data_IF_245332679997
#
_entry.id   IF_245332679997
#
_cell.length_a   1.000
_cell.length_b   1.000
_cell.length_c   1.000
_cell.angle_alpha   90.00
_cell.angle_beta   90.00
_cell.angle_gamma   90.00
#
_symmetry.space_group_name_H-M   'P 1'
#
loop_
_entity.id
_entity.type
_entity.pdbx_description
1 polymer ?
#
# COMPACT_ATOMS: atom_id res chain seq x y z
N UNK A 1 20.23 4.05 -16.98
CA UNK A 1 21.24 3.10 -16.26
C UNK A 1 20.35 3.30 -15.08
N UNK A 2 19.53 2.92 -14.55
CA UNK A 2 18.75 2.81 -13.31
C UNK A 2 17.34 2.70 -12.72
N UNK A 3 16.88 1.99 -13.34
CA UNK A 3 15.77 1.50 -12.75
C UNK A 3 16.03 0.00 -12.11
N UNK A 4 16.61 -0.91 -12.83
CA UNK A 4 16.38 -2.14 -12.64
C UNK A 4 17.31 -2.47 -11.51
N UNK A 5 18.30 -1.43 -10.74
CA UNK A 5 18.65 -1.54 -9.49
C UNK A 5 17.55 -1.26 -8.40
N UNK A 6 16.77 0.02 -8.68
CA UNK A 6 15.99 -0.36 -7.33
C UNK A 6 14.80 -1.14 -7.66
N UNK A 7 14.15 -1.92 -8.84
CA UNK A 7 13.08 -3.05 -8.62
C UNK A 7 14.03 -4.73 -7.62
N UNK A 8 15.42 -4.31 -7.70
CA UNK A 8 16.16 -5.93 -7.29
C UNK A 8 15.79 -5.65 -5.91
N UNK A 9 16.26 -4.08 -5.09
CA UNK A 9 16.25 -4.19 -3.80
C UNK A 9 15.06 -4.13 -3.40
N UNK A 10 13.82 -3.05 -4.03
CA UNK A 10 12.73 -3.35 -3.77
C UNK A 10 12.20 -4.91 -2.82
N UNK A 11 12.29 -5.70 -4.44
CA UNK A 11 11.74 -6.93 -3.79
C UNK A 11 12.20 -7.72 -2.93
N UNK A 12 14.05 -7.62 -3.07
CA UNK A 12 14.70 -8.35 -1.81
C UNK A 12 14.28 -7.62 -0.33
N UNK A 13 13.79 -6.25 -0.14
CA UNK A 13 13.27 -5.68 1.06
C UNK A 13 11.68 -6.30 1.08
N UNK A 14 11.08 -6.40 0.06
CA UNK A 14 9.61 -7.05 0.03
C UNK A 14 9.91 -8.37 0.90
N UNK A 15 10.48 -9.79 0.27
CA UNK A 15 10.11 -10.63 0.73
C UNK A 15 11.23 -10.61 2.32
N UNK A 16 11.83 -9.64 2.54
CA UNK A 16 12.65 -9.89 4.01
C UNK A 16 11.01 -9.24 4.71
N UNK A 17 10.07 -7.94 4.64
CA UNK A 17 9.65 -7.52 5.30
C UNK A 17 8.17 -8.60 5.77
N UNK A 18 7.90 -9.66 4.47
CA UNK A 18 6.90 -10.32 4.51
C UNK A 18 7.12 -11.61 5.69
N UNK A 19 8.33 -12.12 5.30
CA UNK A 19 9.31 -13.30 6.18
C UNK A 19 8.83 -12.85 7.27
N UNK A 20 8.79 -11.81 7.76
CA UNK A 20 9.12 -11.17 9.24
C UNK A 20 7.60 -11.06 9.97
N UNK A 21 6.86 -10.68 8.85
CA UNK A 21 5.07 -10.74 8.88
C UNK A 21 4.06 -12.73 9.27
N UNK A 22 5.68 -13.22 8.76
CA UNK A 22 5.11 -14.45 9.15
C UNK A 22 5.35 -15.32 10.99
N UNK A 23 6.09 -14.07 11.61
CA UNK A 23 6.42 -14.53 13.06
C UNK A 23 5.09 -14.43 13.64
N UNK A 24 5.70 -14.38 15.34
CA UNK A 24 4.69 -13.74 16.01
C UNK A 24 4.99 -12.13 16.62
N UNK A 25 4.27 -11.69 15.50
CA UNK A 25 4.61 -10.09 15.50
C UNK A 25 3.33 -9.92 16.13
N UNK A 26 2.89 -8.94 16.53
CA UNK A 26 1.16 -8.26 16.83
C UNK A 26 0.83 -7.19 16.06
N UNK A 27 -0.22 -7.22 15.52
CA UNK A 27 -0.61 -6.59 13.99
C UNK A 27 -0.21 -5.06 14.29
N UNK A 28 -0.42 -4.20 15.32
CA UNK A 28 0.80 -2.71 15.37
C UNK A 28 2.03 -3.07 14.53
N UNK A 29 2.90 -4.43 15.43
CA UNK A 29 4.34 -4.50 14.84
C UNK A 29 3.92 -4.46 13.63
N UNK A 30 3.66 -5.26 13.02
CA UNK A 30 3.49 -5.64 11.45
C UNK A 30 3.02 -4.49 10.88
N UNK A 31 1.95 -3.69 11.07
CA UNK A 31 1.80 -2.13 10.49
C UNK A 31 3.19 -1.49 10.67
N UNK A 32 4.10 -1.58 11.57
CA UNK A 32 4.89 -0.30 11.48
C UNK A 32 6.17 -0.88 10.65
N UNK A 33 6.28 -2.30 10.41
CA UNK A 33 7.67 -2.86 9.15
C UNK A 33 6.61 -2.73 7.42
N UNK A 34 5.40 -2.49 7.96
CA UNK A 34 5.05 -2.25 5.83
C UNK A 34 4.92 -0.84 6.05
N UNK A 35 5.08 0.05 7.33
CA UNK A 35 4.80 1.43 7.48
C UNK A 35 6.92 2.02 7.04
N UNK A 36 7.59 1.13 7.44
CA UNK A 36 8.86 1.40 7.03
C UNK A 36 9.58 0.80 5.70
N UNK A 37 8.44 0.00 5.24
CA UNK A 37 8.30 -0.64 4.02
C UNK A 37 8.32 0.75 2.60
N UNK A 38 7.23 1.08 2.55
CA UNK A 38 6.20 2.34 2.08
C UNK A 38 6.84 3.67 2.26
N UNK A 39 7.41 3.94 3.02
CA UNK A 39 8.43 5.00 3.92
C UNK A 39 9.73 4.84 2.96
N UNK A 40 10.02 3.87 2.77
CA UNK A 40 11.68 3.75 1.60
C UNK A 40 11.16 3.24 -0.11
N UNK A 41 9.86 2.94 0.25
CA UNK A 41 9.67 2.06 -1.54
C UNK A 41 8.40 3.16 -1.68
N UNK A 42 7.79 4.46 -1.77
CA UNK A 42 6.48 5.00 -1.83
C UNK A 42 5.69 4.66 -3.18
N UNK A 43 6.68 4.39 -3.98
CA UNK A 43 6.73 3.83 -5.69
C UNK A 43 7.16 2.45 -5.86
N UNK A 44 7.57 1.82 -5.30
CA UNK A 44 7.96 0.03 -5.37
C UNK A 44 6.81 -0.34 -5.69
N UNK A 45 7.05 -1.59 -6.58
CA UNK A 45 6.22 -2.40 -7.41
C UNK A 45 5.76 -3.08 -6.14
N UNK A 46 5.32 -3.36 -4.71
CA UNK A 46 4.44 -3.88 -3.76
C UNK A 46 4.33 -2.79 -3.30
N UNK A 47 4.56 -1.71 -3.84
CA UNK A 47 2.94 -0.32 -2.81
C UNK A 47 1.90 -0.42 -2.02
N UNK A 48 1.58 -1.50 -3.36
CA UNK A 48 -0.01 -1.33 -3.18
C UNK A 48 -0.44 -2.94 -2.31
N UNK A 49 0.72 -3.99 -2.04
CA UNK A 49 0.50 -4.86 -1.19
C UNK A 49 0.70 -4.38 -0.29
N UNK A 50 1.73 -3.73 -0.01
CA UNK A 50 2.05 -3.27 1.18
C UNK A 50 0.66 -2.39 1.68
N UNK A 51 0.09 -1.54 1.42
CA UNK A 51 -0.87 -0.67 1.68
C UNK A 51 -2.41 -1.67 2.13
N UNK A 52 -2.43 -2.82 1.08
CA UNK A 52 -3.69 -3.91 1.25
C UNK A 52 -3.57 -4.68 2.66
N UNK A 53 -2.06 -4.78 2.88
CA UNK A 53 -1.61 -5.24 3.95
C UNK A 53 -1.91 -4.95 5.51
N UNK A 54 -2.27 -3.13 5.48
CA UNK A 54 -1.92 -2.69 6.19
C UNK A 54 -3.55 -2.85 6.40
N UNK A 55 -4.16 -2.11 5.39
CA UNK A 55 -5.70 -1.84 6.00
C UNK A 55 -6.60 -3.61 6.41
N UNK A 56 -5.54 -4.57 6.06
CA UNK A 56 -6.35 -5.95 6.76
C UNK A 56 -5.45 -6.01 7.98
N UNK A 57 -4.98 -5.38 8.41
CA UNK A 57 -4.35 -5.59 9.47
C UNK A 57 -5.08 -4.69 10.84
N UNK A 58 -5.31 -3.38 10.18
CA UNK A 58 -6.62 -2.78 10.59
C UNK A 58 -7.35 -3.21 11.60
N UNK A 59 -8.26 -3.76 10.70
CA UNK A 59 -9.13 -4.60 11.50
C UNK A 59 -8.74 -5.43 12.28
N UNK A 60 -7.41 -5.62 12.83
CA UNK A 60 -7.24 -6.91 13.91
C UNK A 60 -7.02 -5.63 15.01
N UNK A 61 -6.57 -4.57 14.47
CA UNK A 61 -6.46 -3.46 15.93
C UNK A 61 -7.88 -3.13 16.46
N UNK A 62 -8.08 -3.29 17.58
CA UNK A 62 -8.87 -3.32 18.83
C UNK A 62 -9.17 -1.91 19.60
N UNK A 63 -8.33 -1.16 19.26
CA UNK A 63 -8.25 0.31 19.61
C UNK A 63 -8.68 1.31 18.38
N UNK A 64 -9.86 2.19 18.39
CA UNK A 64 -10.33 2.69 17.33
C UNK A 64 -9.75 4.17 17.36
N UNK A 65 -9.06 4.41 18.03
CA UNK A 65 -8.50 6.00 17.97
C UNK A 65 -6.93 5.65 17.71
N UNK A 66 -6.55 4.60 17.77
CA UNK A 66 -4.91 4.15 17.55
C UNK A 66 -5.11 3.87 15.57
N UNK A 67 -6.29 2.33 15.62
CA UNK A 67 -6.72 2.56 14.15
C UNK A 67 -6.94 3.76 12.86
N UNK A 68 -7.80 4.79 14.01
CA UNK A 68 -7.66 5.87 12.44
C UNK A 68 -6.50 6.71 12.73
N UNK A 69 -5.67 6.62 14.01
CA UNK A 69 -4.27 7.48 13.35
C UNK A 69 -3.53 6.62 12.67
N UNK A 70 -3.26 5.35 12.41
CA UNK A 70 -2.91 4.22 11.27
C UNK A 70 -3.06 4.48 10.20
N UNK A 71 -4.05 4.70 9.56
CA UNK A 71 -5.19 4.95 8.62
C UNK A 71 -4.84 6.83 8.19
N UNK A 72 -4.61 7.57 8.90
CA UNK A 72 -4.46 8.80 8.74
C UNK A 72 -3.27 8.45 8.33
N UNK A 73 -1.92 8.14 8.49
CA UNK A 73 -0.49 7.73 8.49
C UNK A 73 -0.25 7.31 7.38
N UNK A 74 -1.56 5.87 7.00
CA UNK A 74 -1.26 5.51 5.48
C UNK A 74 -1.62 6.13 4.28
N UNK A 75 -2.81 7.37 4.55
CA UNK A 75 -2.97 8.27 3.10
C UNK A 75 -1.97 9.18 3.13
N UNK A 76 -1.20 9.69 4.22
CA UNK A 76 -0.03 10.79 4.58
C UNK A 76 1.04 10.22 3.65
N UNK A 77 1.21 9.11 3.55
CA UNK A 77 2.68 8.06 2.85
C UNK A 77 1.67 7.98 1.51
N UNK A 78 1.01 7.40 1.04
CA UNK A 78 0.59 7.31 -0.69
C UNK A 78 0.07 8.71 -1.08
N UNK A 79 -0.69 9.22 -0.44
CA UNK A 79 -1.45 10.17 -1.22
C UNK A 79 -0.80 11.15 -2.07
N UNK A 80 1.02 11.37 -1.30
CA UNK A 80 2.53 12.44 -2.45
C UNK A 80 2.19 11.77 -4.08
N UNK A 81 1.96 10.26 -3.81
CA UNK A 81 2.22 8.92 -4.50
C UNK A 81 1.33 8.52 -5.52
N UNK A 82 -0.05 9.00 -5.11
CA UNK A 82 -1.20 7.56 -5.74
C UNK A 82 -1.29 9.28 -6.79
N UNK A 83 -1.45 8.41 -7.98
CA UNK A 83 -1.85 9.34 -9.33
C UNK A 83 -3.44 10.16 -8.77
N UNK A 84 -3.61 11.11 -9.46
CA UNK A 84 -5.04 11.35 -8.88
C UNK A 84 -6.24 10.92 -9.97
N UNK A 85 -7.01 10.97 -8.52
CA UNK A 85 -8.20 9.91 -9.38
C UNK A 85 -8.86 10.59 -10.70
N UNK A 86 -8.19 10.13 -11.63
CA UNK A 86 -8.82 11.10 -12.61
C UNK A 86 -10.07 11.09 -12.62
N UNK A 87 -10.82 12.09 -12.62
CA UNK A 87 -12.47 12.47 -12.44
C UNK A 87 -13.28 11.39 -13.24
N UNK A 88 -13.74 10.56 -12.98
CA UNK A 88 -14.45 9.94 -13.76
C UNK A 88 -14.24 9.84 -15.18
N UNK A 89 -13.55 9.76 -15.83
CA UNK A 89 -14.42 9.31 -17.43
C UNK A 89 -15.20 8.39 -17.44
N UNK A 90 -16.12 8.93 -17.30
CA UNK A 90 -17.64 8.03 -17.60
C UNK A 90 -17.53 8.21 -19.33
N UNK A 91 -17.37 6.51 -19.47
CA UNK A 91 -17.51 6.37 -20.88
C UNK A 91 -18.98 5.84 -20.62
N UNK A 92 -19.65 6.74 -21.23
CA UNK A 92 -20.92 6.50 -21.19
C UNK A 92 -20.77 5.15 -21.87
N UNK A 93 -22.08 3.76 -21.81
CA UNK A 93 -22.08 2.66 -22.66
C UNK A 93 -22.95 3.38 -24.11
N UNK A 94 -23.49 4.65 -24.27
CA UNK A 94 -23.95 5.22 -25.49
C UNK A 94 -23.55 4.40 -26.60
N UNK A 95 -24.61 3.03 -27.20
CA UNK A 95 -24.71 2.85 -28.79
C UNK A 95 -23.39 2.48 -29.59
N UNK A 96 -23.74 1.60 -29.18
CA UNK A 96 -23.34 0.33 -30.41
C UNK A 96 -24.94 -0.08 -30.95
N UNK A 97 -25.60 0.44 -30.62
CA UNK A 97 -26.47 0.17 -32.23
C UNK A 97 -26.71 1.78 -32.68
N UNK A 98 -26.93 0.88 -34.35
CA UNK A 98 -27.07 1.52 -35.50
C UNK A 98 -25.59 1.35 -36.33
N UNK A 99 -25.58 0.74 -37.67
CA UNK A 99 -26.88 0.07 -38.29
C UNK A 99 -25.81 -2.17 -38.61
#
# INVERSE_FOLDING_TARGET
MGADGDDRVDDALWVAVVNRLQGELDASARIERLFEYLETFPTGVHNRRAAEAIEELLYEVRDARHRAELRTRLRAVRDPHMPPLEPNTWIPFEDASEE
#
